data_IF_500221253321
#
_entry.id   IF_500221253321
#
_cell.length_a   1.000
_cell.length_b   1.000
_cell.length_c   1.000
_cell.angle_alpha   90.00
_cell.angle_beta   90.00
_cell.angle_gamma   90.00
#
_symmetry.space_group_name_H-M   'P 1'
#
loop_
_entity.id
_entity.type
_entity.pdbx_description
1 polymer ?
#
# COMPACT_ATOMS: atom_id res chain seq x y z
N UNK A 1 3.51 -7.98 -14.50
CA UNK A 1 4.59 -7.05 -14.19
C UNK A 1 4.65 -7.45 -12.37
N UNK A 2 5.04 -6.91 -11.55
CA UNK A 2 5.60 -7.49 -10.81
C UNK A 2 4.53 -6.54 -9.82
N UNK A 3 3.96 -6.66 -8.58
CA UNK A 3 3.64 -5.55 -8.27
C UNK A 3 3.96 -4.66 -6.90
N UNK A 4 3.90 -3.55 -7.48
CA UNK A 4 4.99 -2.19 -6.78
C UNK A 4 4.23 -1.42 -6.21
N UNK A 5 4.87 -0.91 -5.24
CA UNK A 5 4.49 0.81 -4.58
C UNK A 5 5.20 1.92 -5.40
N UNK A 6 5.32 2.60 -5.66
CA UNK A 6 5.18 4.27 -5.88
C UNK A 6 4.93 5.51 -5.26
N UNK A 7 5.97 6.05 -5.20
CA UNK A 7 5.92 7.19 -4.68
C UNK A 7 6.06 9.21 -5.39
N UNK A 8 5.94 10.14 -5.27
CA UNK A 8 6.26 11.03 -6.32
C UNK A 8 7.61 11.53 -5.51
N UNK A 9 8.63 11.54 -6.24
CA UNK A 9 10.00 12.28 -5.35
C UNK A 9 10.42 13.36 -6.43
N UNK A 10 10.99 14.11 -5.82
CA UNK A 10 11.84 15.76 -6.45
C UNK A 10 12.48 15.23 -7.86
N UNK A 11 11.85 15.47 -9.28
CA UNK A 11 12.29 15.17 -10.12
C UNK A 11 12.34 14.23 -10.88
N UNK A 12 10.81 13.04 -10.28
CA UNK A 12 10.77 11.98 -10.34
C UNK A 12 9.72 10.34 -9.78
N UNK A 13 9.84 9.48 -9.61
CA UNK A 13 8.39 8.52 -9.23
C UNK A 13 10.09 7.33 -8.71
N UNK A 14 9.72 7.29 -7.51
CA UNK A 14 10.54 6.46 -6.55
C UNK A 14 9.17 5.31 -6.65
N UNK A 15 10.09 3.70 -6.95
CA UNK A 15 9.64 2.40 -7.20
C UNK A 15 9.95 1.68 -6.05
N UNK A 16 9.38 0.89 -5.80
CA UNK A 16 9.04 -0.03 -4.81
C UNK A 16 8.74 -1.37 -4.98
N UNK A 17 9.48 -2.16 -5.03
CA UNK A 17 9.02 -3.63 -6.01
C UNK A 17 8.22 -4.26 -4.52
N UNK A 18 7.25 -4.77 -4.66
CA UNK A 18 6.52 -5.65 -2.84
C UNK A 18 7.08 -6.67 -2.60
N UNK A 19 7.53 -7.66 -3.13
CA UNK A 19 8.57 -8.80 -2.91
C UNK A 19 9.73 -8.21 -1.81
N UNK A 20 9.98 -7.34 -2.44
CA UNK A 20 11.23 -6.76 -1.89
C UNK A 20 11.14 -6.36 -0.49
N UNK A 21 9.55 -5.44 -0.82
CA UNK A 21 9.28 -5.24 0.90
C UNK A 21 8.81 -5.71 1.81
N UNK A 22 8.17 -7.12 1.76
CA UNK A 22 8.11 -7.99 2.15
C UNK A 22 9.45 -8.51 2.80
N UNK A 23 10.11 -9.17 2.16
CA UNK A 23 11.11 -9.24 2.86
C UNK A 23 11.80 -8.36 3.93
N UNK A 24 12.18 -7.01 3.49
CA UNK A 24 12.40 -5.93 4.34
C UNK A 24 11.71 -5.96 5.28
N UNK A 25 10.19 -6.35 5.38
CA UNK A 25 9.44 -6.06 6.70
C UNK A 25 9.00 -7.34 7.49
N UNK A 26 9.46 -8.18 7.11
CA UNK A 26 9.62 -9.95 7.64
C UNK A 26 9.73 -9.93 9.19
N UNK A 27 10.89 -9.06 9.48
CA UNK A 27 11.41 -9.67 10.87
C UNK A 27 10.65 -7.96 11.44
N UNK A 28 10.36 -7.27 11.13
CA UNK A 28 9.74 -5.94 12.14
C UNK A 28 8.51 -6.10 12.73
N UNK A 29 8.44 -5.72 13.98
CA UNK A 29 7.48 -5.89 14.71
C UNK A 29 5.83 -5.51 14.54
N UNK A 30 5.08 -5.97 15.01
CA UNK A 30 3.60 -6.30 14.02
C UNK A 30 3.29 -5.51 15.74
N UNK A 31 2.27 -4.49 15.19
CA UNK A 31 1.67 -3.31 15.92
C UNK A 31 0.18 -3.26 15.28
N UNK A 32 -0.78 -3.64 16.08
CA UNK A 32 -2.41 -2.86 15.56
C UNK A 32 -2.71 -1.54 15.41
N UNK A 33 -2.62 -0.41 14.49
CA UNK A 33 -3.18 0.39 13.86
C UNK A 33 -4.35 0.71 14.13
N UNK A 34 -4.82 2.10 14.23
CA UNK A 34 -6.35 2.51 14.04
C UNK A 34 -6.28 2.40 12.65
N UNK A 35 -7.37 2.19 11.65
CA UNK A 35 -7.46 2.35 10.13
C UNK A 35 -7.49 3.52 9.82
N UNK A 36 -8.27 4.42 10.57
CA UNK A 36 -8.51 6.08 10.28
C UNK A 36 -6.94 6.75 10.44
N UNK A 37 -5.61 5.79 10.72
CA UNK A 37 -4.99 6.76 10.66
C UNK A 37 -4.03 6.62 9.61
N UNK A 38 -4.44 5.54 8.58
CA UNK A 38 -3.47 5.65 7.34
C UNK A 38 -4.36 6.36 6.36
N UNK A 39 -3.91 6.91 6.09
CA UNK A 39 -4.24 8.31 4.58
C UNK A 39 -4.47 7.67 3.40
N UNK A 40 -4.05 7.19 2.78
CA UNK A 40 -4.11 6.20 1.78
C UNK A 40 -5.98 5.32 1.44
N UNK A 41 -6.10 5.02 2.72
CA UNK A 41 -7.13 4.63 2.86
C UNK A 41 -8.69 5.44 2.23
N UNK A 42 -8.45 6.63 2.38
CA UNK A 42 -9.12 7.71 1.61
C UNK A 42 -8.78 8.04 0.80
N UNK A 43 -7.40 7.93 0.00
CA UNK A 43 -6.94 8.23 -1.48
C UNK A 43 -7.18 7.45 -2.80
N UNK A 44 -6.94 7.81 -3.64
CA UNK A 44 -7.34 6.97 -5.26
C UNK A 44 -5.45 6.24 -5.38
N UNK A 45 -5.28 5.51 -4.91
CA UNK A 45 -4.32 4.66 -5.11
C UNK A 45 -4.72 3.37 -5.93
N UNK A 46 -5.74 3.03 -6.72
CA UNK A 46 -6.48 2.13 -7.67
C UNK A 46 -6.50 2.25 -9.02
N UNK A 47 -7.44 3.07 -8.88
CA UNK A 47 -8.27 3.41 -10.38
C UNK A 47 -7.14 4.29 -11.13
N UNK A 48 -6.38 5.31 -10.83
CA UNK A 48 -5.86 6.15 -11.27
C UNK A 48 -6.81 7.22 -11.87
N UNK A 49 -6.27 8.95 -13.03
CA UNK A 49 -6.98 9.33 -13.34
C UNK A 49 -8.07 8.42 -14.54
N UNK A 50 -9.26 9.15 -14.75
CA UNK A 50 -10.87 8.88 -15.55
C UNK A 50 -11.56 8.54 -14.57
N UNK A 51 -12.54 8.01 -15.82
CA UNK A 51 -14.18 7.22 -14.98
C UNK A 51 -13.62 5.86 -14.48
N UNK A 52 -14.77 5.85 -13.25
CA UNK A 52 -14.03 4.30 -12.84
C UNK A 52 -15.61 3.62 -13.06
N UNK A 53 -15.20 2.33 -13.57
CA UNK A 53 -16.18 1.53 -14.02
C UNK A 53 -16.63 0.30 -13.40
N UNK A 54 -17.86 -0.11 -13.25
CA UNK A 54 -18.24 -0.98 -12.47
C UNK A 54 -17.58 -1.89 -12.16
N UNK A 55 -16.58 -2.51 -13.57
CA UNK A 55 -15.80 -3.39 -13.87
C UNK A 55 -14.48 -3.56 -12.74
N UNK A 56 -13.86 -2.37 -12.88
CA UNK A 56 -12.77 -2.29 -12.16
C UNK A 56 -13.39 -2.20 -10.60
N UNK A 57 -14.36 -2.00 -10.17
CA UNK A 57 -14.99 -1.94 -9.25
C UNK A 57 -14.93 -3.37 -8.36
N UNK A 58 -15.39 -4.14 -9.07
CA UNK A 58 -15.67 -5.60 -9.11
C UNK A 58 -14.62 -6.57 -8.65
N UNK A 59 -13.79 -6.14 -9.87
CA UNK A 59 -12.07 -6.42 -9.70
C UNK A 59 -11.65 -5.96 -8.44
N UNK A 60 -11.43 -5.40 -7.93
CA UNK A 60 -11.05 -4.81 -6.59
C UNK A 60 -11.62 -5.56 -5.65
N UNK A 61 -12.87 -5.43 -5.71
CA UNK A 61 -14.02 -6.65 -4.52
C UNK A 61 -13.55 -7.93 -4.95
N UNK A 62 -13.12 -8.74 -5.59
CA UNK A 62 -12.44 -9.93 -5.39
C UNK A 62 -10.96 -9.96 -4.95
N UNK A 63 -10.11 -8.94 -5.44
CA UNK A 63 -8.81 -8.88 -4.49
C UNK A 63 -9.27 -8.72 -2.85
N UNK A 64 -9.99 -7.94 -2.46
CA UNK A 64 -10.21 -7.32 -1.09
C UNK A 64 -10.71 -9.20 -0.71
N UNK A 65 -11.74 -9.56 -1.60
CA UNK A 65 -11.84 -10.53 -0.34
C UNK A 65 -11.30 -12.17 -0.28
N UNK A 66 -10.33 -11.88 -1.34
CA UNK A 66 -9.21 -12.83 -1.38
C UNK A 66 -7.94 -12.61 -0.41
N UNK A 67 -7.85 -11.63 0.29
CA UNK A 67 -6.75 -10.96 0.78
C UNK A 67 -6.53 -11.56 1.96
N UNK A 68 -5.32 -12.00 2.44
CA UNK A 68 -4.98 -12.81 3.85
C UNK A 68 -4.98 -11.82 4.82
N UNK A 69 -6.00 -11.58 5.99
CA UNK A 69 -5.79 -10.82 7.12
C UNK A 69 -4.38 -11.12 8.02
N UNK A 70 -3.87 -12.59 7.77
CA UNK A 70 -2.68 -13.27 8.45
C UNK A 70 -1.31 -12.92 8.41
N UNK A 71 -1.36 -11.73 7.11
CA UNK A 71 0.00 -10.95 7.20
C UNK A 71 -0.33 -9.05 7.53
N UNK A 72 0.36 -8.56 8.09
CA UNK A 72 0.49 -7.23 8.23
C UNK A 72 0.38 -6.25 7.26
N UNK A 73 0.01 -5.31 7.07
CA UNK A 73 0.32 -3.92 6.06
C UNK A 73 1.65 -3.33 6.41
N UNK A 74 1.76 -2.84 5.50
CA UNK A 74 3.51 -2.45 5.62
C UNK A 74 3.24 -0.97 5.43
N UNK A 75 3.62 -0.04 6.50
CA UNK A 75 3.68 1.48 6.55
C UNK A 75 5.44 1.87 6.28
N UNK A 76 5.58 2.71 5.60
CA UNK A 76 6.48 3.73 5.85
C UNK A 76 6.89 3.75 7.02
N UNK A 77 7.96 4.66 7.20
CA UNK A 77 8.53 5.44 8.46
C UNK A 77 7.61 6.75 8.61
N UNK A 78 6.71 7.19 8.05
CA UNK A 78 6.42 8.16 8.49
C UNK A 78 4.56 7.72 8.41
N UNK A 79 4.69 6.92 8.23
CA UNK A 79 3.37 6.08 8.76
C UNK A 79 1.98 5.86 7.05
N UNK A 80 2.59 5.80 6.11
CA UNK A 80 2.19 6.09 4.76
C UNK A 80 2.07 4.72 4.32
N UNK A 81 1.04 4.32 3.37
CA UNK A 81 1.00 2.89 3.24
C UNK A 81 1.83 2.68 2.05
N UNK A 82 2.48 1.62 2.51
CA UNK A 82 3.64 0.89 0.92
C UNK A 82 2.94 -0.12 0.53
N UNK A 83 2.09 -1.22 1.27
CA UNK A 83 1.25 -2.11 0.99
C UNK A 83 0.75 -2.52 1.73
N UNK A 84 -0.53 -3.38 1.20
CA UNK A 84 -2.07 -3.68 1.87
C UNK A 84 -3.27 -3.24 1.59
N UNK A 85 -3.41 -2.19 0.89
CA UNK A 85 -4.70 -1.49 0.53
C UNK A 85 -6.20 -2.74 0.57
N UNK A 86 -5.74 -3.64 0.14
CA UNK A 86 -6.96 -4.87 -0.09
C UNK A 86 -7.18 -5.28 1.14
N UNK A 87 -5.76 -4.98 2.53
CA UNK A 87 -6.30 -5.79 3.33
C UNK A 87 -7.04 -4.77 4.72
N UNK A 88 -6.74 -3.51 4.46
CA UNK A 88 -7.32 -2.65 5.02
C UNK A 88 -8.71 -2.66 4.34
N UNK A 89 -9.43 -2.67 3.77
CA UNK A 89 -10.43 -2.61 3.04
C UNK A 89 -11.50 -3.94 3.55
N UNK A 90 -10.51 -5.44 3.42
CA UNK A 90 -11.34 -5.90 4.20
C UNK A 90 -11.25 -6.17 5.54
N UNK A 91 -10.99 -5.58 6.21
CA UNK A 91 -10.89 -5.41 8.22
C UNK A 91 -11.61 -4.34 7.74
N UNK A 92 -11.47 -3.56 7.87
CA UNK A 92 -12.83 -2.20 7.55
C UNK A 92 -13.91 -3.12 7.00
N UNK A 93 -14.04 -3.94 6.15
CA UNK A 93 -15.83 -4.44 5.94
C UNK A 93 -15.99 -5.15 6.85
N UNK A 94 -15.11 -6.08 7.70
CA UNK A 94 -15.22 -6.70 8.90
C UNK A 94 -15.78 -6.19 9.91
N UNK A 95 -16.14 -4.76 10.25
CA UNK A 95 -15.93 -3.79 11.33
C UNK A 95 -14.97 -4.02 11.95
N UNK A 96 -13.90 -3.85 11.72
CA UNK A 96 -12.92 -3.43 11.98
C UNK A 96 -12.17 -2.21 12.67
N UNK A 97 -12.00 -1.58 13.16
CA UNK A 97 -11.60 -0.27 12.88
C UNK A 97 -9.72 -0.03 13.44
N UNK A 98 -9.52 -1.52 13.54
CA UNK A 98 -7.75 -1.41 13.36
C UNK A 98 -6.99 -2.50 12.81
N UNK A 99 -5.51 -2.50 12.22
CA UNK A 99 -5.33 -3.25 11.63
C UNK A 99 -3.75 -3.62 11.67
N UNK A 100 -3.78 -5.16 11.71
CA UNK A 100 -2.30 -5.54 12.12
C UNK A 100 -1.35 -4.87 10.79
N UNK A 101 -0.19 -3.88 11.38
CA UNK A 101 0.73 -2.86 10.45
C UNK A 101 2.01 -3.44 11.10
N UNK A 102 3.17 -3.83 10.27
CA UNK A 102 4.38 -3.31 10.51
C UNK A 102 5.15 -1.74 9.80
N UNK A 103 6.33 -0.94 10.22
CA UNK A 103 6.52 0.15 10.13
C UNK A 103 8.06 0.15 10.12
N UNK A 104 8.65 0.30 8.71
CA UNK A 104 9.93 0.78 9.02
C UNK A 104 10.02 1.66 9.84
N UNK A 105 11.32 1.96 10.67
CA UNK A 105 12.35 2.93 11.38
C UNK A 105 12.66 3.77 10.72
N UNK A 106 13.03 3.41 9.32
CA UNK A 106 13.46 4.69 8.03
C UNK A 106 13.13 3.34 6.47
N UNK A 107 12.61 4.32 6.38
CA UNK A 107 11.98 4.18 4.61
C UNK A 107 13.34 3.49 3.98
N UNK A 108 12.84 2.15 3.20
CA UNK A 108 13.99 1.48 2.36
C UNK A 108 14.27 2.75 1.46
N UNK A 109 15.44 2.19 0.86
CA UNK A 109 15.87 2.59 -0.83
C UNK A 109 15.30 1.94 -1.86
N UNK A 110 14.52 3.12 -2.61
CA UNK A 110 13.71 2.77 -3.88
C UNK A 110 14.65 1.87 -4.60
N UNK A 111 14.05 0.84 -5.03
CA UNK A 111 14.23 -0.18 -6.57
C UNK A 111 14.73 0.69 -7.42
N UNK A 112 13.94 1.46 -7.59
CA UNK A 112 14.42 2.62 -8.80
C UNK A 112 13.75 3.81 -8.77
N UNK A 113 14.26 4.93 -9.64
CA UNK A 113 13.77 6.16 -9.67
C UNK A 113 13.33 6.15 -11.20
N UNK A 114 12.45 6.68 -11.74
CA UNK A 114 11.64 7.29 -13.23
C UNK A 114 12.04 9.09 -12.63
N UNK A 115 12.91 9.12 -13.67
CA UNK A 115 12.80 10.88 -13.79
C UNK A 115 12.00 11.30 -15.00
N UNK A 116 11.36 12.66 -14.61
CA UNK A 116 10.65 13.03 -15.23
C UNK A 116 11.38 13.55 -16.49
N UNK A 117 10.95 13.53 -17.71
CA UNK A 117 11.15 14.08 -18.93
C UNK A 117 12.14 15.35 -18.77
N UNK A 118 13.18 15.47 -19.30
CA UNK A 118 14.02 16.97 -19.47
C UNK A 118 13.00 17.71 -19.80
N UNK A 119 12.57 18.55 -19.48
CA UNK A 119 12.06 19.99 -20.08
C UNK A 119 13.07 20.81 -21.19
#
# INVERSE_FOLDING_TARGET
MPERHSRPVPGGRAFYLTERLWKLAEDLPVEPVPIDSIREFDEDCWFGEGPVTCRMVAQHADRIQKADLRYPVILSADGRLMDGGHRIAKAWLAGATTIDATRFTTDPTPDYIERDPAT
#
